data_IF_346724747322
#
_entry.id   IF_346724747322
#
_cell.length_a   1.000
_cell.length_b   1.000
_cell.length_c   1.000
_cell.angle_alpha   90.00
_cell.angle_beta   90.00
_cell.angle_gamma   90.00
#
_symmetry.space_group_name_H-M   'P 1'
#
loop_
_entity.id
_entity.type
_entity.pdbx_description
1 polymer ?
#
# COMPACT_ATOMS: atom_id res chain seq x y z
N UNK A 1 3.32 12.55 43.73
CA UNK A 1 3.14 10.78 42.61
C UNK A 1 2.66 11.18 41.37
N UNK A 2 3.31 11.22 40.43
CA UNK A 2 2.55 11.37 38.68
C UNK A 2 2.70 9.55 38.66
N UNK A 3 1.25 8.87 38.62
CA UNK A 3 1.44 7.76 38.01
C UNK A 3 1.72 7.34 36.72
N UNK A 4 2.74 6.98 36.58
CA UNK A 4 2.87 6.43 35.16
C UNK A 4 2.14 5.59 34.92
N UNK A 5 1.18 5.35 33.72
CA UNK A 5 -0.22 4.90 33.40
C UNK A 5 0.77 4.08 32.69
N UNK A 6 1.33 2.55 33.08
CA UNK A 6 2.17 1.63 31.79
C UNK A 6 1.05 1.67 30.59
N UNK A 7 1.45 2.23 29.31
CA UNK A 7 1.15 2.34 28.16
C UNK A 7 0.88 1.04 27.84
N UNK A 8 -0.01 0.05 27.75
CA UNK A 8 -0.23 -1.48 27.43
C UNK A 8 -0.08 -1.14 25.77
N UNK A 9 0.88 -1.11 24.86
CA UNK A 9 0.32 -1.70 23.54
C UNK A 9 0.64 -3.00 23.41
N UNK A 10 -0.42 -3.94 22.61
CA UNK A 10 -0.86 -5.04 22.31
C UNK A 10 0.74 -5.80 21.96
N UNK A 11 0.85 -6.52 22.04
CA UNK A 11 2.10 -7.68 21.47
C UNK A 11 1.69 -8.31 20.15
N UNK A 12 2.02 -7.93 18.95
CA UNK A 12 1.94 -9.00 17.81
C UNK A 12 2.46 -9.93 17.64
N UNK A 13 2.55 -11.15 17.45
CA UNK A 13 3.14 -12.52 17.24
C UNK A 13 2.94 -12.73 15.12
N UNK A 14 4.21 -12.97 14.65
CA UNK A 14 3.97 -13.48 13.75
C UNK A 14 4.58 -15.09 13.58
N UNK A 15 3.26 -15.45 13.24
CA UNK A 15 2.77 -17.08 13.05
C UNK A 15 3.68 -17.72 12.00
N UNK A 16 3.45 -16.73 10.43
CA UNK A 16 4.30 -17.25 9.48
C UNK A 16 4.61 -16.44 8.17
N UNK A 17 5.42 -16.49 7.85
CA UNK A 17 6.08 -16.01 6.43
C UNK A 17 5.80 -16.70 5.52
N UNK A 18 5.28 -16.36 4.54
CA UNK A 18 5.47 -17.09 3.14
C UNK A 18 5.25 -15.93 1.74
N UNK A 19 6.07 -16.40 0.99
CA UNK A 19 5.77 -16.02 -0.41
C UNK A 19 4.53 -16.37 -1.11
N UNK A 20 3.67 -15.81 -2.27
CA UNK A 20 2.56 -15.91 -2.97
C UNK A 20 2.97 -15.44 -3.94
N UNK A 21 3.38 -16.47 -5.36
CA UNK A 21 3.40 -15.94 -6.50
C UNK A 21 2.09 -16.07 -7.41
N UNK A 22 2.11 -15.75 -8.36
CA UNK A 22 1.03 -15.73 -9.82
C UNK A 22 0.78 -17.41 -9.89
N UNK A 23 -0.57 -17.84 -10.09
CA UNK A 23 -0.44 -19.46 -10.10
C UNK A 23 -0.66 -19.90 -11.14
N UNK A 24 0.17 -19.17 -12.19
CA UNK A 24 0.76 -19.48 -13.71
C UNK A 24 1.80 -18.73 -13.92
N UNK A 25 2.75 -19.23 -14.81
CA UNK A 25 3.72 -18.02 -15.31
C UNK A 25 3.32 -16.99 -16.05
N UNK A 26 3.72 -15.80 -15.40
CA UNK A 26 3.85 -14.52 -16.22
C UNK A 26 4.15 -14.51 -17.96
N UNK A 27 3.22 -14.56 -18.88
CA UNK A 27 4.38 -14.73 -20.43
C UNK A 27 3.03 -13.81 -20.86
N UNK A 28 4.04 -12.85 -21.90
CA UNK A 28 5.31 -11.79 -21.79
C UNK A 28 5.08 -11.28 -20.60
N UNK A 29 6.40 -11.28 -19.98
CA UNK A 29 6.79 -10.30 -18.51
C UNK A 29 6.07 -8.66 -19.40
N UNK A 30 5.62 -8.44 -18.21
CA UNK A 30 5.51 -6.99 -18.06
C UNK A 30 6.69 -5.93 -17.30
N UNK A 31 7.13 -5.12 -18.11
CA UNK A 31 7.94 -3.95 -17.51
C UNK A 31 7.59 -2.53 -16.86
N UNK A 32 7.95 -2.49 -15.88
CA UNK A 32 7.52 -0.58 -15.32
C UNK A 32 8.52 0.57 -15.15
N UNK A 33 9.09 0.99 -16.03
CA UNK A 33 10.33 2.18 -16.24
C UNK A 33 10.23 2.98 -15.03
N UNK A 34 11.08 3.36 -13.91
CA UNK A 34 11.47 4.17 -12.76
C UNK A 34 12.26 5.20 -13.36
N UNK A 35 11.76 6.44 -14.11
CA UNK A 35 12.08 7.15 -14.71
C UNK A 35 12.39 8.02 -13.24
N UNK A 36 13.56 7.93 -12.37
CA UNK A 36 14.52 9.12 -11.49
C UNK A 36 15.59 9.64 -12.51
N UNK A 37 15.55 11.20 -11.86
CA UNK A 37 16.74 12.16 -12.16
C UNK A 37 18.07 12.00 -11.57
N UNK A 38 18.80 12.38 -11.48
CA UNK A 38 20.08 12.08 -11.15
C UNK A 38 20.02 12.66 -9.38
N UNK A 39 19.05 13.19 -9.09
CA UNK A 39 18.86 13.89 -7.68
C UNK A 39 18.12 13.52 -6.91
N UNK A 40 17.49 12.18 -6.95
CA UNK A 40 16.74 11.14 -6.24
C UNK A 40 17.51 10.43 -5.60
N UNK A 41 17.20 11.05 -4.32
CA UNK A 41 17.95 10.69 -2.91
C UNK A 41 17.63 9.13 -2.58
N UNK A 42 18.26 8.27 -1.74
CA UNK A 42 17.60 7.25 -1.23
C UNK A 42 16.17 7.23 -0.54
N UNK A 43 15.66 7.91 -0.54
CA UNK A 43 14.45 8.02 -0.01
C UNK A 43 13.32 7.46 -0.88
N UNK A 44 13.54 7.32 -2.15
CA UNK A 44 12.56 6.67 -3.17
C UNK A 44 12.44 5.13 -2.27
N UNK A 45 13.28 4.51 -2.02
CA UNK A 45 13.34 2.97 -1.25
C UNK A 45 12.62 2.38 0.04
N UNK A 46 12.35 3.94 0.82
CA UNK A 46 11.66 3.96 1.66
C UNK A 46 10.27 4.55 2.10
N UNK A 47 9.77 4.30 1.04
CA UNK A 47 8.63 5.40 0.81
C UNK A 47 7.37 4.00 0.57
N UNK A 48 6.27 3.89 1.34
CA UNK A 48 5.27 3.07 0.95
C UNK A 48 3.70 3.81 1.20
N UNK A 49 2.60 3.05 0.66
CA UNK A 49 0.98 2.68 1.27
C UNK A 49 1.34 1.83 1.78
N UNK A 50 0.71 2.32 3.09
CA UNK A 50 -0.15 1.42 4.00
C UNK A 50 -1.82 1.44 4.17
N UNK A 51 -2.38 0.46 3.97
CA UNK A 51 -3.49 0.17 4.15
C UNK A 51 -4.00 -0.96 5.08
N UNK A 52 -5.07 -0.95 6.21
CA UNK A 52 -5.42 -1.77 6.81
C UNK A 52 -6.77 -1.76 7.03
N UNK A 53 -7.61 -3.07 6.62
CA UNK A 53 -9.12 -3.59 6.46
C UNK A 53 -9.22 -3.87 7.48
N UNK A 54 -10.37 -3.95 8.44
CA UNK A 54 -11.07 -4.55 9.39
C UNK A 54 -12.08 -4.95 9.35
N UNK A 55 -12.17 -6.55 9.25
CA UNK A 55 -13.64 -7.09 9.07
C UNK A 55 -14.16 -7.50 10.40
N UNK A 56 -15.36 -7.35 10.46
CA UNK A 56 -16.34 -8.07 11.57
C UNK A 56 -15.93 -9.98 11.43
N UNK A 57 -16.04 -10.52 12.61
CA UNK A 57 -16.41 -11.49 12.80
C UNK A 57 -17.64 -11.70 12.24
N UNK A 58 -17.85 -13.09 11.16
CA UNK A 58 -19.45 -13.54 10.62
C UNK A 58 -19.76 -14.98 10.88
N UNK A 59 -19.06 -15.84 11.62
CA UNK A 59 -18.84 -17.16 12.00
C UNK A 59 -18.66 -17.28 13.29
N UNK A 60 -18.58 -18.11 14.50
CA UNK A 60 -17.97 -18.71 15.32
C UNK A 60 -16.44 -19.54 15.27
N UNK A 61 -16.86 -20.24 14.37
CA UNK A 61 -16.17 -21.66 13.96
C UNK A 61 -14.77 -21.47 12.54
N UNK A 62 -14.40 -19.88 12.46
CA UNK A 62 -13.66 -19.88 11.32
C UNK A 62 -12.25 -20.34 11.90
N UNK A 63 -11.65 -21.13 11.78
CA UNK A 63 -10.16 -21.42 11.84
C UNK A 63 -9.30 -20.39 11.21
N UNK A 64 -8.43 -19.90 11.79
CA UNK A 64 -7.57 -18.64 11.17
C UNK A 64 -6.74 -19.35 10.36
N UNK A 65 -6.50 -20.64 9.86
CA UNK A 65 -6.14 -21.44 8.63
C UNK A 65 -6.72 -21.47 7.52
N UNK A 66 -8.01 -21.90 7.54
CA UNK A 66 -8.88 -21.99 6.93
C UNK A 66 -8.93 -20.81 5.69
N UNK A 67 -8.99 -19.80 6.55
CA UNK A 67 -8.70 -18.14 6.19
C UNK A 67 -7.14 -17.73 5.37
N UNK A 68 -6.45 -18.70 6.16
CA UNK A 68 -5.08 -17.75 5.45
C UNK A 68 -4.55 -18.70 4.22
N UNK A 69 -4.99 -20.06 4.54
CA UNK A 69 -5.32 -21.04 2.97
C UNK A 69 -6.19 -20.48 1.59
N UNK A 70 -7.35 -20.38 2.03
CA UNK A 70 -7.99 -19.12 1.48
C UNK A 70 -7.72 -17.85 0.58
N UNK A 71 -6.77 -16.71 1.54
CA UNK A 71 -6.36 -15.28 1.39
C UNK A 71 -5.39 -15.81 0.15
N UNK A 72 -4.17 -17.50 0.54
CA UNK A 72 -3.16 -17.33 -0.37
C UNK A 72 -3.34 -18.19 -1.49
N UNK A 73 -4.47 -18.85 -1.74
CA UNK A 73 -5.06 -19.15 -2.59
C UNK A 73 -5.30 -17.93 -3.89
N UNK A 74 -6.49 -17.66 -3.41
CA UNK A 74 -7.18 -16.45 -4.44
C UNK A 74 -6.31 -15.28 -4.69
N UNK A 75 -4.95 -14.87 -3.55
CA UNK A 75 -4.07 -14.06 -3.80
C UNK A 75 -3.04 -14.22 -5.12
N UNK A 76 -2.64 -15.70 -4.85
CA UNK A 76 -2.11 -16.42 -6.10
C UNK A 76 -2.66 -15.80 -7.89
N UNK A 77 -4.20 -16.32 -7.63
CA UNK A 77 -5.21 -15.85 -8.79
C UNK A 77 -5.03 -14.49 -8.89
N UNK A 78 -5.41 -13.38 -8.20
CA UNK A 78 -5.62 -12.19 -8.31
C UNK A 78 -3.75 -11.62 -8.86
N UNK A 79 -2.79 -12.23 -8.59
CA UNK A 79 -1.71 -11.67 -9.08
C UNK A 79 -1.45 -12.29 -10.12
N UNK A 80 -2.15 -13.07 -10.93
CA UNK A 80 -2.09 -13.58 -12.07
C UNK A 80 -2.67 -12.40 -13.52
N UNK A 81 -3.80 -11.59 -12.54
CA UNK A 81 -4.63 -11.01 -13.45
C UNK A 81 -3.71 -10.02 -13.32
N UNK A 82 -2.72 -9.32 -12.15
CA UNK A 82 -1.95 -8.38 -12.11
C UNK A 82 -0.01 -8.53 -11.89
N UNK A 83 -0.01 -9.39 -12.23
CA UNK A 83 1.57 -9.78 -12.32
C UNK A 83 2.64 -8.83 -11.88
N UNK A 84 2.26 -7.57 -12.11
CA UNK A 84 3.37 -6.78 -11.91
C UNK A 84 3.65 -6.41 -10.08
N UNK A 85 2.89 -6.39 -9.33
CA UNK A 85 2.38 -6.44 -8.10
C UNK A 85 3.36 -7.56 -7.28
N UNK A 86 3.79 -8.88 -8.10
CA UNK A 86 4.48 -9.75 -7.92
C UNK A 86 6.00 -9.57 -8.05
N UNK A 87 6.29 -8.83 -8.93
CA UNK A 87 7.62 -8.09 -9.72
C UNK A 87 8.72 -7.65 -8.57
N UNK A 88 9.92 -7.47 -9.49
CA UNK A 88 11.32 -7.13 -8.60
C UNK A 88 11.80 -5.39 -9.75
N UNK A 89 12.42 -4.74 -8.52
CA UNK A 89 13.38 -3.81 -9.49
C UNK A 89 14.36 -4.42 -9.77
N UNK A 90 14.90 -3.85 -10.62
CA UNK A 90 16.48 -4.51 -11.00
C UNK A 90 16.61 -3.07 -11.88
N UNK A 91 18.24 -3.03 -12.63
CA UNK A 91 18.98 -2.23 -13.30
C UNK A 91 18.62 -2.74 -14.77
N UNK A 92 17.88 -2.08 -15.71
CA UNK A 92 17.59 -2.00 -16.74
C UNK A 92 19.16 -2.14 -17.87
N UNK A 93 18.85 -3.24 -18.56
CA UNK A 93 19.98 -3.92 -19.75
C UNK A 93 20.10 -2.84 -20.61
N UNK A 94 19.06 -2.37 -21.22
CA UNK A 94 19.32 -1.51 -22.27
C UNK A 94 19.29 0.34 -21.97
N UNK A 95 18.59 0.28 -20.86
CA UNK A 95 18.86 2.25 -20.98
C UNK A 95 19.85 2.24 -19.96
N UNK A 96 21.12 2.35 -20.21
CA UNK A 96 22.17 2.86 -19.20
C UNK A 96 22.46 2.07 -17.67
N UNK A 97 21.21 1.39 -17.34
CA UNK A 97 21.25 1.05 -15.77
C UNK A 97 20.15 1.75 -14.93
N UNK A 98 19.01 2.44 -15.58
CA UNK A 98 18.21 2.87 -15.30
C UNK A 98 17.02 1.88 -14.45
N UNK A 99 15.94 2.20 -13.24
CA UNK A 99 15.63 1.50 -12.27
C UNK A 99 14.22 0.94 -13.50
N UNK A 100 14.11 -0.51 -13.51
CA UNK A 100 12.63 -0.80 -13.92
C UNK A 100 12.44 -2.06 -12.92
N UNK A 101 10.98 -2.12 -12.79
CA UNK A 101 9.51 -3.43 -12.08
C UNK A 101 10.06 -4.22 -12.88
N UNK A 102 9.70 -5.53 -13.26
CA UNK A 102 9.78 -6.95 -13.59
C UNK A 102 8.94 -7.59 -13.26
N UNK A 103 7.83 -8.08 -13.81
CA UNK A 103 6.69 -9.06 -13.21
C UNK A 103 7.62 -10.26 -13.14
N UNK A 104 8.64 -10.45 -12.98
CA UNK A 104 9.22 -11.98 -12.60
C UNK A 104 9.18 -13.10 -11.91
N UNK A 105 7.74 -13.08 -11.59
CA UNK A 105 6.86 -14.14 -10.81
C UNK A 105 7.54 -14.47 -9.43
N UNK A 106 8.15 -13.58 -8.80
CA UNK A 106 8.83 -13.81 -7.27
C UNK A 106 7.92 -13.71 -6.29
N UNK A 107 6.72 -13.33 -6.31
CA UNK A 107 6.55 -12.99 -5.79
C UNK A 107 5.77 -11.94 -4.59
N UNK A 108 4.46 -12.03 -3.47
CA UNK A 108 4.81 -10.89 -2.71
C UNK A 108 5.28 -11.75 -1.21
N UNK A 109 5.36 -11.13 -0.19
CA UNK A 109 5.30 -11.66 1.00
C UNK A 109 3.83 -11.55 1.97
N UNK A 110 3.15 -12.78 2.07
CA UNK A 110 2.07 -12.60 2.95
C UNK A 110 2.58 -13.33 4.71
N UNK A 111 2.45 -12.54 5.91
CA UNK A 111 2.37 -12.72 7.19
C UNK A 111 1.46 -12.97 7.80
N UNK A 112 1.05 -14.41 8.15
CA UNK A 112 0.19 -14.21 9.18
C UNK A 112 0.97 -14.03 10.42
N UNK A 113 -0.21 -12.96 10.92
CA UNK A 113 -0.19 -12.83 12.17
C UNK A 113 -0.97 -12.54 13.25
N UNK A 114 -0.78 -12.65 14.89
CA UNK A 114 -1.58 -12.82 15.84
C UNK A 114 -1.83 -11.61 16.55
N UNK A 115 -2.46 -10.80 17.23
CA UNK A 115 -2.98 -10.07 18.11
C UNK A 115 -3.29 -10.86 19.59
N UNK A 116 -2.96 -10.36 20.75
CA UNK A 116 -4.26 -11.51 21.68
C UNK A 116 -4.83 -10.54 22.22
N UNK A 117 -5.93 -9.90 21.05
CA UNK A 117 -6.80 -8.69 21.80
C UNK A 117 -7.95 -9.04 20.54
N UNK A 118 -9.37 -8.81 21.13
CA UNK A 118 -10.76 -8.60 20.32
C UNK A 118 -10.50 -7.44 19.06
N UNK A 119 -11.10 -6.93 18.53
CA UNK A 119 -11.51 -6.34 17.39
C UNK A 119 -11.64 -5.12 18.04
N UNK A 120 -12.79 -5.04 18.93
CA UNK A 120 -13.37 -3.99 19.47
C UNK A 120 -12.55 -3.51 20.35
N UNK A 121 -11.77 -3.86 21.58
CA UNK A 121 -11.04 -3.18 22.54
C UNK A 121 -9.80 -2.70 21.26
N UNK A 122 -9.49 -2.97 20.70
CA UNK A 122 -8.79 -3.05 19.69
C UNK A 122 -8.58 -1.56 18.88
N UNK A 123 -10.07 -1.51 18.26
CA UNK A 123 -10.62 0.21 17.94
C UNK A 123 -10.76 0.82 18.72
N UNK A 124 -10.85 0.80 20.30
CA UNK A 124 -11.09 1.83 20.92
C UNK A 124 -10.03 1.94 22.28
N UNK A 125 -8.50 1.65 21.39
CA UNK A 125 -7.29 2.10 22.47
C UNK A 125 -7.34 3.67 21.74
N UNK A 126 -6.59 4.14 22.81
CA UNK A 126 -6.22 5.17 22.81
C UNK A 126 -5.18 5.95 21.68
N UNK A 127 -4.07 4.44 22.38
CA UNK A 127 -2.78 4.62 21.53
C UNK A 127 -3.22 3.71 19.47
N UNK A 128 -4.58 3.86 19.21
CA UNK A 128 -4.70 3.19 18.04
C UNK A 128 -3.50 2.76 17.16
N UNK A 129 -3.39 4.37 16.73
CA UNK A 129 -2.16 4.62 15.78
C UNK A 129 -1.08 3.72 15.68
N UNK A 130 -0.44 4.08 17.01
CA UNK A 130 0.63 3.38 17.45
C UNK A 130 0.47 1.72 17.39
N UNK A 131 -0.72 1.09 17.69
CA UNK A 131 -1.11 -0.32 17.68
C UNK A 131 -0.81 -0.93 16.22
N UNK A 132 -1.82 -0.16 15.45
CA UNK A 132 -1.70 0.12 14.02
C UNK A 132 -1.18 0.00 13.53
N UNK A 133 0.12 0.70 13.05
CA UNK A 133 1.59 0.62 13.05
C UNK A 133 2.02 -1.12 13.01
N UNK A 134 1.36 -1.74 13.72
CA UNK A 134 2.51 -3.45 13.88
C UNK A 134 1.02 -3.99 13.16
N UNK A 135 0.03 -3.85 12.39
CA UNK A 135 -1.05 -4.67 11.56
C UNK A 135 -0.61 -4.56 10.39
N UNK A 136 0.72 -3.33 9.97
CA UNK A 136 0.72 -3.80 8.59
C UNK A 136 2.49 -4.31 8.22
N UNK A 137 2.49 -5.36 8.22
CA UNK A 137 4.36 -5.41 7.61
C UNK A 137 5.07 -4.71 6.85
N UNK A 138 6.08 -3.71 6.73
CA UNK A 138 6.99 -3.91 5.48
C UNK A 138 8.68 -3.73 5.96
N UNK A 139 9.18 -4.11 5.13
CA UNK A 139 10.65 -3.79 4.93
C UNK A 139 11.03 -3.18 3.93
N UNK A 140 11.84 -1.89 4.04
CA UNK A 140 12.45 -1.33 3.22
C UNK A 140 12.98 -2.09 2.32
N UNK A 141 12.76 -1.22 0.87
CA UNK A 141 13.95 -1.53 -0.34
C UNK A 141 15.31 -1.84 -0.03
N UNK A 142 16.42 -2.85 -0.09
CA UNK A 142 17.36 -2.81 -0.18
C UNK A 142 18.32 -1.76 -1.34
N UNK A 143 18.77 -1.15 -1.24
CA UNK A 143 19.22 -0.08 -2.32
C UNK A 143 20.67 -1.01 -3.01
N UNK A 144 21.50 -2.00 -2.09
CA UNK A 144 22.38 -2.35 -2.90
C UNK A 144 22.37 -3.18 -3.52
N UNK A 145 20.63 -4.40 -3.27
CA UNK A 145 20.13 -5.71 -3.78
C UNK A 145 18.53 -5.08 -3.77
N UNK A 146 18.51 -4.35 -4.73
CA UNK A 146 16.53 -4.45 -4.72
C UNK A 146 16.14 -5.40 -5.27
N UNK A 147 16.51 -6.30 -6.14
CA UNK A 147 16.05 -6.96 -6.90
C UNK A 147 15.41 -8.19 -5.96
N UNK A 148 16.14 -8.29 -4.70
CA UNK A 148 15.61 -9.07 -3.36
C UNK A 148 14.52 -8.38 -2.85
N UNK A 149 14.18 -7.53 -2.93
CA UNK A 149 13.05 -6.83 -1.98
C UNK A 149 11.86 -6.97 -2.41
N UNK A 150 10.90 -7.61 -2.20
CA UNK A 150 9.46 -7.27 -2.53
C UNK A 150 8.88 -6.35 -2.25
N UNK A 151 8.11 -5.52 -3.36
CA UNK A 151 7.66 -4.52 -3.31
C UNK A 151 5.57 -4.17 -2.49
N UNK A 152 5.50 -5.57 -2.10
CA UNK A 152 4.14 -5.57 -2.19
C UNK A 152 4.05 -6.73 -1.14
N UNK A 153 3.50 -5.89 0.42
CA UNK A 153 3.00 -7.36 1.32
C UNK A 153 1.95 -7.18 1.81
N UNK A 154 1.47 -8.78 2.32
CA UNK A 154 0.21 -8.92 2.79
C UNK A 154 0.28 -9.04 4.76
N UNK A 155 -0.30 -8.74 5.60
CA UNK A 155 -0.38 -9.11 6.46
C UNK A 155 -2.03 -9.39 6.68
N UNK A 156 -2.30 -10.79 7.40
CA UNK A 156 -3.62 -11.36 7.27
C UNK A 156 -3.46 -12.07 8.89
N UNK A 157 -4.87 -12.00 9.63
CA UNK A 157 -4.79 -12.45 10.81
C UNK A 157 -5.69 -11.80 11.40
N UNK A 158 -6.79 -12.74 12.83
CA UNK A 158 -7.63 -11.97 13.12
C UNK A 158 -8.71 -11.60 12.83
N UNK A 159 -9.13 -10.30 13.03
CA UNK A 159 -10.07 -9.79 11.68
C UNK A 159 -9.43 -8.69 10.36
N UNK A 160 -8.52 -8.52 10.71
CA UNK A 160 -7.30 -7.44 9.74
C UNK A 160 -6.68 -8.17 8.35
N UNK A 161 -6.85 -7.05 7.61
CA UNK A 161 -5.99 -7.08 6.28
C UNK A 161 -5.23 -5.90 6.34
N UNK A 162 -3.88 -6.17 6.66
CA UNK A 162 -2.86 -4.97 6.39
C UNK A 162 -2.03 -5.28 4.95
N UNK A 163 -1.89 -3.85 4.15
CA UNK A 163 -1.19 -4.20 2.95
C UNK A 163 -0.17 -3.03 3.31
N UNK A 164 0.81 -3.35 2.79
CA UNK A 164 1.90 -2.75 2.47
C UNK A 164 3.06 -2.40 1.28
N UNK A 165 2.66 -1.26 0.47
CA UNK A 165 3.33 -1.38 -0.84
C UNK A 165 4.32 -0.23 -1.42
N UNK A 166 4.90 -0.28 -1.89
CA UNK A 166 5.95 0.68 -2.57
C UNK A 166 5.44 1.57 -3.22
N UNK A 167 5.54 2.88 -3.31
CA UNK A 167 4.70 3.85 -3.93
C UNK A 167 5.20 3.68 -5.54
N UNK A 168 6.18 2.97 -5.72
CA UNK A 168 6.30 2.73 -6.95
C UNK A 168 5.69 1.52 -7.85
N UNK A 169 4.64 1.29 -7.22
CA UNK A 169 3.58 0.32 -7.49
C UNK A 169 2.43 1.12 -7.16
N UNK A 170 2.14 2.05 -6.27
CA UNK A 170 1.22 1.94 -5.80
C UNK A 170 0.22 3.58 -6.83
N UNK A 171 0.10 3.09 -7.75
CA UNK A 171 -1.04 3.75 -7.98
C UNK A 171 -1.98 3.32 -7.46
N UNK A 172 -2.44 4.22 -6.79
CA UNK A 172 -3.93 4.06 -5.82
C UNK A 172 -5.11 3.33 -6.89
N UNK A 173 -4.83 3.32 -8.14
CA UNK A 173 -5.94 2.66 -8.91
C UNK A 173 -5.69 1.49 -9.33
N UNK A 174 -4.49 0.89 -9.89
CA UNK A 174 -4.08 -0.19 -9.36
C UNK A 174 -4.25 -0.98 -8.29
N UNK A 175 -4.20 -0.11 -6.97
CA UNK A 175 -4.51 -0.96 -5.82
C UNK A 175 -5.71 -1.46 -5.28
N UNK A 176 -6.57 0.07 -5.96
CA UNK A 176 -8.53 -0.41 -5.89
C UNK A 176 -8.67 -1.21 -6.52
N UNK A 177 -7.81 -1.68 -7.89
CA UNK A 177 -7.86 -2.38 -9.05
C UNK A 177 -7.90 -4.12 -8.57
N UNK A 178 -6.97 -4.21 -8.19
CA UNK A 178 -6.17 -5.09 -7.23
C UNK A 178 -7.12 -5.83 -6.32
N UNK A 179 -7.50 -4.73 -5.12
CA UNK A 179 -8.56 -5.58 -4.22
C UNK A 179 -9.93 -5.58 -4.41
N UNK A 180 -10.01 -4.98 -5.54
CA UNK A 180 -11.68 -5.52 -6.16
C UNK A 180 -11.85 -6.75 -6.75
N UNK A 181 -10.52 -7.17 -7.94
CA UNK A 181 -10.33 -8.10 -8.49
C UNK A 181 -9.91 -9.58 -7.56
N UNK A 182 -9.47 -9.00 -6.84
CA UNK A 182 -8.89 -10.15 -5.30
C UNK A 182 -10.21 -10.71 -4.44
N UNK A 183 -10.80 -9.74 -4.23
CA UNK A 183 -12.25 -9.52 -3.59
C UNK A 183 -13.40 -10.78 -4.28
N UNK A 184 -13.41 -10.29 -5.80
CA UNK A 184 -14.30 -10.85 -6.78
C UNK A 184 -13.63 -12.53 -6.72
N UNK A 185 -12.28 -12.69 -6.86
CA UNK A 185 -11.98 -13.95 -7.18
C UNK A 185 -12.32 -14.91 -5.53
N UNK A 186 -11.76 -13.41 -4.92
CA UNK A 186 -12.18 -14.91 -3.25
C UNK A 186 -13.58 -15.54 -3.23
N UNK A 187 -14.60 -14.21 -3.44
CA UNK A 187 -15.51 -14.23 -3.06
C UNK A 187 -16.78 -15.47 -4.27
N UNK A 188 -16.19 -15.43 -4.90
CA UNK A 188 -16.33 -16.48 -6.38
C UNK A 188 -16.23 -18.24 -5.59
N UNK A 189 -14.99 -18.09 -5.18
CA UNK A 189 -13.85 -19.52 -4.56
C UNK A 189 -15.03 -20.16 -3.66
N UNK A 190 -14.88 -19.03 -2.98
CA UNK A 190 -15.57 -19.31 -1.07
C UNK A 190 -16.93 -19.64 -1.53
N UNK A 191 -17.95 -19.31 -2.12
CA UNK A 191 -19.47 -19.53 -2.53
C UNK A 191 -19.18 -20.85 -3.10
N UNK A 192 -18.44 -21.00 -4.05
CA UNK A 192 -18.51 -22.35 -5.25
C UNK A 192 -18.21 -23.27 -4.20
N UNK A 193 -17.44 -23.39 -2.81
CA UNK A 193 -16.73 -24.07 -2.55
C UNK A 193 -17.44 -24.54 -0.70
N UNK A 194 -18.62 -23.72 -0.91
CA UNK A 194 -19.29 -23.95 0.65
C UNK A 194 -20.21 -25.14 -0.01
N UNK A 195 -20.65 -25.44 -1.07
CA UNK A 195 -21.41 -26.59 -1.55
C UNK A 195 -20.94 -27.99 -1.33
N UNK A 196 -19.47 -27.65 -1.82
CA UNK A 196 -18.50 -29.09 -1.62
C UNK A 196 -17.88 -28.99 -0.65
N UNK A 197 -17.48 -29.15 0.39
CA UNK A 197 -16.76 -29.02 1.77
C UNK A 197 -15.16 -28.98 1.58
N UNK A 198 -14.85 -28.24 0.40
CA UNK A 198 -13.49 -28.48 -0.08
C UNK A 198 -12.75 -27.71 0.75
N UNK A 199 -11.09 -28.15 1.02
CA UNK A 199 -10.30 -27.19 1.92
C UNK A 199 -9.58 -26.46 0.85
N UNK A 200 -8.81 -25.23 1.78
CA UNK A 200 -7.58 -24.76 0.57
C UNK A 200 -6.77 -25.35 0.09
N UNK A 201 -5.86 -25.55 -0.85
CA UNK A 201 -5.02 -26.12 -1.36
C UNK A 201 -3.89 -26.22 -0.12
N UNK A 202 -3.44 -24.72 0.09
CA UNK A 202 -2.60 -24.57 1.36
C UNK A 202 -2.93 -24.73 2.84
N UNK A 203 -4.48 -25.56 3.03
CA UNK A 203 -4.55 -26.09 4.40
C UNK A 203 -3.72 -26.67 4.92
N UNK A 204 -2.77 -26.49 5.42
CA UNK A 204 -1.80 -27.10 6.61
C UNK A 204 -1.95 -26.93 8.41
N UNK A 205 -2.76 -27.52 8.51
CA UNK A 205 -3.20 -27.24 10.13
C UNK A 205 -1.99 -27.89 10.95
N UNK A 206 -1.79 -28.02 11.69
CA UNK A 206 -1.17 -28.61 13.07
C UNK A 206 0.75 -28.63 12.60
N UNK A 207 0.97 -28.05 11.83
CA UNK A 207 2.49 -27.66 11.19
C UNK A 207 3.49 -27.12 12.52
N UNK A 208 3.06 -26.03 13.35
CA UNK A 208 3.20 -25.08 14.09
C UNK A 208 3.10 -25.33 15.46
N UNK A 209 4.07 -24.91 16.19
CA UNK A 209 3.95 -25.39 17.82
C UNK A 209 3.75 -24.41 18.55
N UNK A 210 2.31 -24.56 19.17
CA UNK A 210 1.76 -22.87 19.53
C UNK A 210 2.36 -22.55 20.94
N UNK A 211 3.47 -23.59 21.57
CA UNK A 211 3.69 -23.28 23.16
C UNK A 211 4.75 -21.93 23.37
N UNK A 212 5.64 -21.56 21.43
CA UNK A 212 6.58 -20.25 21.61
C UNK A 212 6.29 -19.48 21.01
N UNK A 213 5.92 -17.99 21.47
CA UNK A 213 6.13 -16.74 20.49
C UNK A 213 7.53 -17.28 19.43
N UNK A 214 7.49 -17.31 18.34
CA UNK A 214 8.90 -17.65 17.46
C UNK A 214 10.00 -16.22 17.88
N UNK A 215 10.95 -15.97 17.80
CA UNK A 215 12.17 -14.95 18.31
C UNK A 215 11.15 -14.28 17.03
N UNK A 216 11.20 -12.74 16.77
CA UNK A 216 11.04 -11.82 15.40
C UNK A 216 12.18 -12.24 14.91
N UNK A 217 11.76 -13.44 13.60
CA UNK A 217 13.30 -13.66 12.89
C UNK A 217 13.17 -12.59 12.09
N UNK A 218 12.48 -11.83 11.72
CA UNK A 218 12.49 -10.43 11.10
C UNK A 218 12.05 -9.32 11.55
N UNK A 219 12.46 -7.88 11.52
CA UNK A 219 12.01 -6.87 12.04
C UNK A 219 11.35 -6.33 10.89
N UNK A 220 10.06 -5.50 10.90
CA UNK A 220 9.53 -4.47 10.22
C UNK A 220 9.73 -3.11 10.15
N UNK A 221 10.04 -2.22 9.41
CA UNK A 221 9.91 -1.30 9.24
C UNK A 221 8.74 -0.15 8.94
N UNK A 222 7.59 -1.12 10.16
CA UNK A 222 6.58 -0.49 9.80
C UNK A 222 6.54 0.65 11.28
N UNK A 223 6.14 1.61 10.73
CA UNK A 223 5.82 3.03 11.53
C UNK A 223 4.02 3.60 11.09
N UNK A 224 3.51 4.08 12.03
CA UNK A 224 2.57 4.71 11.55
C UNK A 224 3.37 6.31 11.85
N UNK A 225 3.80 7.25 10.93
CA UNK A 225 4.45 8.45 11.03
C UNK A 225 3.47 9.22 11.27
N UNK A 226 3.72 10.63 12.04
CA UNK A 226 2.76 11.20 12.33
C UNK A 226 2.41 12.32 11.48
N UNK A 227 2.93 11.84 9.94
CA UNK A 227 2.80 12.88 8.81
C UNK A 227 1.49 12.41 8.38
N UNK A 228 1.00 14.00 8.40
CA UNK A 228 -0.64 14.57 7.53
C UNK A 228 -0.23 14.30 6.16
N UNK A 229 -1.58 14.14 5.83
CA UNK A 229 -2.06 13.36 4.01
C UNK A 229 -3.08 14.24 3.89
N UNK A 230 -3.18 15.00 2.89
CA UNK A 230 -4.18 15.67 2.08
C UNK A 230 -4.44 14.88 0.87
N UNK A 231 -5.39 14.73 -0.27
CA UNK A 231 -5.98 14.21 -1.14
C UNK A 231 -6.47 15.58 -1.95
N UNK A 232 -6.22 15.88 -3.47
CA UNK A 232 -7.00 16.69 -3.87
C UNK A 232 -7.09 15.92 -5.52
N UNK A 233 -8.53 16.59 -5.69
CA UNK A 233 -8.66 15.74 -7.05
C UNK A 233 -9.11 16.93 -8.46
N UNK A 234 -8.22 17.15 -9.21
CA UNK A 234 -8.24 17.80 -10.32
C UNK A 234 -8.79 17.25 -11.58
N UNK A 235 -9.60 18.09 -12.06
CA UNK A 235 -10.13 18.04 -13.82
C UNK A 235 -8.92 18.69 -14.71
N UNK A 236 -8.25 17.16 -15.24
CA UNK A 236 -7.54 17.64 -16.48
C UNK A 236 -7.88 17.78 -17.87
N UNK A 237 -7.75 18.25 -19.09
CA UNK A 237 -7.90 18.11 -20.25
C UNK A 237 -7.15 17.03 -21.04
N UNK A 238 -6.43 16.39 -19.98
CA UNK A 238 -5.55 15.03 -21.15
C UNK A 238 -5.18 13.91 -20.37
N UNK A 239 -5.18 13.08 -20.80
CA UNK A 239 -4.64 12.01 -20.22
C UNK A 239 -3.17 11.98 -19.54
N UNK A 240 -2.21 12.12 -20.36
CA UNK A 240 -1.14 12.22 -19.95
C UNK A 240 -0.91 14.23 -19.81
N UNK A 241 -1.08 14.57 -18.36
CA UNK A 241 -0.81 16.00 -18.27
C UNK A 241 0.68 16.25 -18.21
N UNK A 242 1.54 17.19 -19.37
CA UNK A 242 2.77 16.98 -19.21
C UNK A 242 3.36 17.46 -17.86
N UNK A 243 4.88 16.78 -17.60
CA UNK A 243 5.77 17.10 -16.46
C UNK A 243 5.54 18.71 -15.93
N UNK A 244 6.10 19.59 -16.41
CA UNK A 244 5.88 20.99 -16.31
C UNK A 244 3.86 21.20 -15.49
N UNK A 245 2.98 20.62 -15.85
CA UNK A 245 1.71 20.94 -15.54
C UNK A 245 2.24 20.14 -13.99
N UNK A 246 2.52 18.87 -14.05
CA UNK A 246 2.49 18.04 -12.82
C UNK A 246 3.56 18.67 -11.28
N UNK A 247 4.73 19.36 -12.45
CA UNK A 247 5.38 19.95 -10.73
C UNK A 247 4.52 21.28 -10.06
N UNK A 248 3.93 22.28 -11.56
CA UNK A 248 3.37 23.32 -11.14
C UNK A 248 1.96 22.87 -9.70
N UNK A 249 1.01 21.79 -10.36
CA UNK A 249 -0.40 21.15 -9.94
C UNK A 249 0.40 20.60 -8.59
N UNK A 250 1.25 20.15 -8.35
CA UNK A 250 2.07 19.18 -7.30
C UNK A 250 2.56 20.43 -6.20
N UNK A 251 3.08 21.63 -6.82
CA UNK A 251 3.27 22.93 -5.70
C UNK A 251 2.06 23.25 -5.35
N UNK A 252 1.37 24.00 -6.08
CA UNK A 252 0.11 24.30 -5.78
C UNK A 252 -0.39 23.54 -4.54
N UNK A 253 -0.78 22.21 -4.78
CA UNK A 253 -1.05 21.47 -3.66
C UNK A 253 -0.58 21.53 -2.35
N UNK A 254 0.70 21.17 -2.39
CA UNK A 254 1.72 21.10 -1.38
C UNK A 254 1.50 22.74 -0.52
N UNK A 255 1.58 23.89 -1.29
CA UNK A 255 1.09 24.65 -0.40
C UNK A 255 0.14 25.31 0.42
N UNK A 256 -0.83 24.68 -0.81
CA UNK A 256 -2.36 24.41 0.08
C UNK A 256 -2.27 23.61 1.24
N UNK A 257 -1.97 22.16 0.82
CA UNK A 257 -1.69 21.15 2.44
C UNK A 257 -1.13 21.89 3.55
N UNK A 258 0.04 22.76 3.18
CA UNK A 258 0.90 23.45 4.65
C UNK A 258 0.22 24.17 5.35
N UNK A 259 -0.80 25.43 4.31
CA UNK A 259 -1.62 26.54 4.90
C UNK A 259 -2.67 25.65 5.93
N UNK A 260 -2.95 24.46 5.38
CA UNK A 260 -4.12 23.55 6.21
C UNK A 260 -4.01 22.85 7.55
N UNK A 261 -2.33 22.19 6.94
CA UNK A 261 -2.62 21.25 8.40
C UNK A 261 -0.88 21.28 9.01
N UNK A 262 -0.54 22.86 9.16
CA UNK A 262 0.06 23.74 10.31
C UNK A 262 1.36 23.52 9.90
N UNK A 263 1.76 22.52 8.68
CA UNK A 263 3.62 22.34 8.89
C UNK A 263 3.80 22.40 7.65
N UNK A 264 5.43 22.70 7.55
CA UNK A 264 5.87 23.36 6.75
C UNK A 264 7.16 22.35 5.74
N UNK A 265 7.05 21.95 4.76
CA UNK A 265 7.87 21.40 4.18
C UNK A 265 9.39 22.04 4.34
N UNK A 266 10.28 21.95 4.51
CA UNK A 266 11.73 22.28 3.87
C UNK A 266 12.15 22.49 2.32
N UNK A 267 13.00 23.29 1.72
CA UNK A 267 12.98 23.45 0.61
C UNK A 267 13.09 22.24 -0.70
N UNK A 268 12.71 21.25 -0.17
CA UNK A 268 12.56 19.95 -1.68
C UNK A 268 11.60 19.25 -0.66
N UNK A 269 10.62 18.72 -2.25
CA UNK A 269 9.98 17.74 -1.67
C UNK A 269 9.99 16.55 -3.18
N UNK A 270 9.54 15.39 -2.88
CA UNK A 270 9.85 14.45 -3.80
C UNK A 270 8.54 14.62 -4.62
N UNK A 271 8.82 14.18 -6.27
CA UNK A 271 7.31 14.00 -6.46
C UNK A 271 7.32 12.89 -7.43
N UNK A 272 6.45 11.88 -7.18
CA UNK A 272 6.07 10.70 -8.27
C UNK A 272 5.13 11.11 -9.06
N UNK A 273 4.99 10.71 -10.11
CA UNK A 273 4.17 11.03 -11.04
C UNK A 273 4.35 9.78 -12.00
N UNK A 274 2.31 8.96 -11.81
CA UNK A 274 2.49 7.49 -12.60
C UNK A 274 2.17 8.80 -14.10
N UNK A 275 2.87 8.39 -15.13
CA UNK A 275 2.64 8.54 -16.07
C UNK A 275 1.69 7.54 -17.08
N UNK A 276 1.94 6.48 -17.02
CA UNK A 276 1.12 5.08 -17.39
C UNK A 276 1.79 3.91 -16.56
N UNK A 277 0.73 2.87 -17.07
CA UNK A 277 1.10 1.52 -16.47
C UNK A 277 2.58 1.04 -16.64
N UNK A 278 3.12 1.66 -17.68
CA UNK A 278 4.55 1.39 -18.07
C UNK A 278 5.59 2.32 -16.88
N UNK A 279 4.94 3.33 -16.89
CA UNK A 279 6.17 4.15 -16.44
C UNK A 279 5.66 5.04 -14.78
N UNK A 280 6.69 5.12 -13.62
CA UNK A 280 6.63 5.85 -12.86
C UNK A 280 7.97 7.28 -13.20
N UNK A 281 7.87 8.53 -12.81
CA UNK A 281 8.54 9.20 -13.15
C UNK A 281 8.89 9.66 -11.53
N UNK A 282 10.07 9.78 -11.14
CA UNK A 282 10.60 10.26 -9.88
C UNK A 282 11.65 11.29 -9.71
N UNK A 283 10.86 12.65 -9.15
CA UNK A 283 11.89 13.73 -9.26
C UNK A 283 12.07 14.09 -7.91
N UNK A 284 13.08 15.16 -7.62
CA UNK A 284 13.31 15.94 -6.46
C UNK A 284 12.81 17.37 -6.62
N UNK A 285 11.94 18.15 -6.32
CA UNK A 285 11.28 19.48 -6.70
C UNK A 285 11.89 20.67 -5.71
N UNK A 286 12.29 21.23 -5.83
CA UNK A 286 12.44 22.81 -5.20
C UNK A 286 11.22 23.65 -5.26
N UNK A 287 10.99 24.46 -4.20
CA UNK A 287 10.26 25.51 -3.83
C UNK A 287 10.62 26.73 -4.65
N UNK A 288 11.92 26.63 -4.80
CA UNK A 288 12.68 28.09 -4.74
C UNK A 288 12.73 28.00 -6.45
N UNK A 289 12.08 28.98 -7.36
CA UNK A 289 12.26 29.61 -8.76
C UNK A 289 10.85 28.93 -9.20
N UNK A 290 9.83 28.42 -8.90
CA UNK A 290 8.51 27.76 -9.70
C UNK A 290 7.57 29.24 -9.42
N UNK A 291 6.80 29.71 -10.66
CA UNK A 291 5.54 30.33 -10.54
C UNK A 291 4.86 30.51 -9.98
N UNK A 292 4.29 31.87 -9.11
CA UNK A 292 3.25 31.19 -8.44
C UNK A 292 1.59 31.79 -9.26
N UNK A 293 2.11 31.62 -10.65
CA UNK A 293 0.86 31.84 -11.29
C UNK A 293 0.63 30.50 -12.48
N UNK A 294 0.05 29.45 -11.30
CA UNK A 294 -0.81 28.79 -12.05
C UNK A 294 -2.36 29.23 -11.94
N UNK A 295 -2.74 28.84 -13.29
CA UNK A 295 -4.56 28.70 -13.07
C UNK A 295 -4.95 28.11 -12.48
N UNK A 296 -5.35 27.47 -11.20
CA UNK A 296 -5.62 26.71 -10.88
C UNK A 296 -6.88 26.36 -11.18
N UNK A 297 -7.50 25.51 -11.74
CA UNK A 297 -8.44 24.95 -12.17
C UNK A 297 -8.81 24.47 -10.47
N UNK A 298 -10.26 24.11 -10.10
CA UNK A 298 -11.32 23.76 -9.03
C UNK A 298 -10.50 22.85 -8.23
N UNK A 299 -9.42 23.22 -7.02
CA UNK A 299 -9.01 22.09 -6.20
C UNK A 299 -9.73 21.10 -5.55
N UNK A 300 -10.64 20.57 -5.55
CA UNK A 300 -11.60 19.40 -4.96
C UNK A 300 -10.71 18.71 -3.73
N UNK A 301 -11.72 18.68 -2.79
CA UNK A 301 -10.50 17.81 -1.63
C UNK A 301 -11.53 16.42 -2.09
N UNK A 302 -10.90 15.28 -1.89
CA UNK A 302 -11.08 14.29 -1.93
C UNK A 302 -10.43 13.60 -0.40
N UNK A 303 -11.10 11.95 -0.15
CA UNK A 303 -10.99 11.31 0.59
C UNK A 303 -10.32 10.04 0.21
N UNK A 304 -9.59 9.32 1.63
CA UNK A 304 -9.08 8.55 1.25
C UNK A 304 -9.65 7.03 0.83
N UNK A 305 -11.41 7.04 1.51
CA UNK A 305 -12.43 6.58 1.25
C UNK A 305 -12.97 6.59 -0.31
N UNK A 306 -12.46 7.14 -1.32
CA UNK A 306 -12.60 7.50 -2.43
C UNK A 306 -11.70 6.12 -3.36
N UNK A 307 -10.93 5.68 -2.57
CA UNK A 307 -9.64 4.88 -3.19
C UNK A 307 -10.51 3.87 -3.08
N UNK A 308 -11.90 3.09 -2.63
CA UNK A 308 -12.84 2.25 -2.95
C UNK A 308 -12.77 1.09 -1.92
N UNK A 309 -11.27 0.73 -1.28
CA UNK A 309 -11.06 -0.37 -0.15
C UNK A 309 -11.59 -0.27 1.13
N UNK A 310 -12.79 0.51 1.74
CA UNK A 310 -13.97 0.83 1.90
C UNK A 310 -15.22 -0.43 1.22
N UNK A 311 -15.04 -0.54 -0.04
CA UNK A 311 -16.21 -1.24 -0.55
C UNK A 311 -15.91 -2.61 -1.33
N UNK A 312 -14.27 -3.02 -0.80
CA UNK A 312 -13.74 -4.72 -1.20
C UNK A 312 -14.42 -5.58 0.21
N UNK A 313 -15.25 -6.32 -0.45
CA UNK A 313 -15.91 -7.19 0.73
C UNK A 313 -15.44 -8.38 0.62
N UNK A 314 -14.95 -8.79 1.73
CA UNK A 314 -14.31 -10.48 1.23
C UNK A 314 -15.07 -11.80 2.86
N UNK A 315 -15.47 -12.61 1.88
CA UNK A 315 -16.71 -13.59 2.12
C UNK A 315 -18.11 -13.49 2.38
N UNK A 316 -18.70 -13.50 1.56
CA UNK A 316 -20.26 -13.23 1.17
C UNK A 316 -21.00 -11.79 1.67
N UNK A 317 -20.22 -11.12 1.24
CA UNK A 317 -20.66 -9.49 1.26
C UNK A 317 -20.03 -8.77 2.54
N UNK A 318 -19.30 -9.24 3.57
CA UNK A 318 -18.82 -8.52 4.65
C UNK A 318 -17.49 -7.70 4.13
N UNK A 319 -18.09 -6.21 4.36
CA UNK A 319 -18.12 -4.90 3.99
C UNK A 319 -16.66 -4.68 5.25
N UNK A 320 -16.01 -4.16 5.13
CA UNK A 320 -14.76 -3.53 6.11
C UNK A 320 -15.53 -2.56 6.89
N UNK A 321 -15.23 -2.83 8.20
CA UNK A 321 -15.92 -2.07 9.74
C UNK A 321 -14.99 -0.58 9.52
N UNK A 322 -13.89 -0.74 9.18
CA UNK A 322 -12.80 0.33 8.97
C UNK A 322 -12.14 0.16 8.50
N UNK A 323 -11.57 1.42 8.05
CA UNK A 323 -10.31 1.01 6.81
C UNK A 323 -9.37 2.53 7.05
N UNK A 324 -7.78 2.10 7.72
CA UNK A 324 -6.94 3.34 7.72
C UNK A 324 -5.90 3.36 6.57
N UNK A 325 -5.30 4.02 6.22
CA UNK A 325 -4.64 4.70 5.20
C UNK A 325 -3.74 5.66 5.90
N UNK A 326 -2.21 5.59 5.23
CA UNK A 326 -0.84 5.93 6.04
C UNK A 326 -0.16 5.75 5.07
N UNK A 327 0.44 6.94 4.49
CA UNK A 327 1.62 6.93 3.55
C UNK A 327 3.04 7.67 4.83
N UNK A 328 3.85 6.01 4.71
CA UNK A 328 4.99 6.22 5.03
C UNK A 328 6.04 7.25 3.71
N UNK A 329 6.60 8.42 5.01
CA UNK A 329 7.26 9.17 4.48
C UNK A 329 8.42 9.21 5.46
N UNK A 330 9.91 9.08 5.52
CA UNK A 330 10.99 9.44 6.59
C UNK A 330 11.43 10.69 5.71
N UNK A 331 11.54 11.07 4.64
CA UNK A 331 12.32 12.43 4.37
C UNK A 331 11.44 13.79 3.50
N UNK A 332 11.38 14.49 3.57
CA UNK A 332 11.15 15.67 3.77
C UNK A 332 9.09 15.57 2.66
N UNK A 333 8.81 16.45 2.45
CA UNK A 333 7.49 16.27 2.04
C UNK A 333 7.29 15.38 0.53
N UNK A 334 6.19 14.20 0.51
CA UNK A 334 5.80 13.48 -0.44
C UNK A 334 4.91 13.90 -1.83
N UNK A 335 4.90 14.22 -2.97
CA UNK A 335 3.75 14.40 -3.22
C UNK A 335 3.32 13.33 -4.44
N UNK A 336 2.03 12.81 -4.66
CA UNK A 336 2.44 11.94 -5.38
C UNK A 336 0.71 12.35 -6.25
N UNK A 337 1.05 12.27 -8.03
CA UNK A 337 0.62 12.57 -9.44
C UNK A 337 -0.02 11.40 -10.33
N UNK A 338 -1.34 10.96 -9.66
CA UNK A 338 -2.26 9.99 -10.36
C UNK A 338 -3.02 10.41 -11.33
N UNK A 339 -2.48 10.32 -12.46
CA UNK A 339 -4.13 10.21 -13.59
C UNK A 339 -4.57 9.91 -13.67
N UNK A 340 -6.13 9.36 -13.88
CA UNK A 340 -7.06 8.73 -14.25
C UNK A 340 -8.45 9.22 -14.89
N UNK A 341 -8.93 7.85 -15.39
CA UNK A 341 -10.12 8.69 -16.32
C UNK A 341 -11.03 8.27 -15.67
N UNK A 342 -12.14 8.96 -15.11
CA UNK A 342 -13.20 8.98 -14.78
C UNK A 342 -14.65 8.90 -15.32
N UNK A 343 -15.92 9.09 -15.27
CA UNK A 343 -16.95 8.83 -16.31
C UNK A 343 -16.32 9.93 -17.18
N UNK A 344 -15.79 9.45 -18.22
CA UNK A 344 -15.06 10.56 -19.60
C UNK A 344 -14.42 11.23 -19.92
N UNK A 345 -13.93 11.66 -18.37
CA UNK A 345 -13.48 12.93 -18.49
C UNK A 345 -12.03 12.57 -17.20
N UNK A 346 -11.06 12.81 -18.06
CA UNK A 346 -9.68 13.30 -17.01
C UNK A 346 -9.39 13.94 -15.89
N UNK A 347 -9.30 13.26 -14.53
CA UNK A 347 -9.58 13.45 -13.44
C UNK A 347 -7.77 12.88 -12.18
N UNK A 348 -7.02 14.09 -12.06
CA UNK A 348 -5.60 13.61 -11.81
C UNK A 348 -5.69 13.79 -10.49
N UNK A 349 -5.62 12.97 -9.61
CA UNK A 349 -5.40 12.63 -7.87
C UNK A 349 -3.81 13.16 -7.74
N UNK A 350 -4.31 14.12 -6.95
CA UNK A 350 -3.03 14.68 -6.42
C UNK A 350 -2.31 14.34 -4.84
N UNK A 351 -1.72 12.98 -4.03
CA UNK A 351 -1.45 13.07 -2.42
C UNK A 351 -0.36 13.86 -2.04
N UNK A 352 -1.01 14.66 -1.67
CA UNK A 352 0.53 15.57 -0.38
C UNK A 352 0.68 15.00 0.65
N UNK A 353 1.51 14.67 1.23
CA UNK A 353 2.13 14.13 2.30
C UNK A 353 3.36 15.00 2.89
N UNK A 354 3.04 15.62 4.43
CA UNK A 354 3.88 16.46 4.61
C UNK A 354 4.23 15.91 6.29
N UNK A 355 5.55 16.24 6.38
CA UNK A 355 5.72 15.39 7.75
C UNK A 355 5.29 16.26 9.02
N UNK A 356 5.38 15.87 10.04
CA UNK A 356 4.36 16.22 10.91
C UNK A 356 6.35 16.80 12.13
N UNK A 357 5.78 17.87 12.55
CA UNK A 357 6.24 18.10 13.65
C UNK A 357 6.93 17.91 14.83
#
# INVERSE_FOLDING_TARGET
MANHTVTFLPKLSIEAIQTVTPMRITEPRQTRQVLAGELVGPGIFQRCLNVVQYYMKEKEEDSGWLLAGWIKETLGRALHEQPMISGRLRKGERNDGELEIVSNDCGIRLIEARIQMNLSDFLDLKQREDAEAQLVFWKDIDEQNPQFSPLFYVQCGGYSIGIGCSILLADLLLMKEFLKTWADIHNKIIINKNDEQKLPLFYLPGLKNTNGASPNIITSNSSKNSSKTMIFQIQAETESPGSDWCRKMALACLEEAESNLGSVVGGEFSLFVNESFESIKVESCSKQGMSKEAEMGVLNRAKWDDLGANEVSFGDGNKPAHVSYWLRSTLGGLVIVIPSLQEDKYTVNIIVTIPSK
#
